data_IF_348388698996
#
_entry.id   IF_348388698996
#
_cell.length_a   1.000
_cell.length_b   1.000
_cell.length_c   1.000
_cell.angle_alpha   90.00
_cell.angle_beta   90.00
_cell.angle_gamma   90.00
#
_symmetry.space_group_name_H-M   'P 1'
#
loop_
_entity.id
_entity.type
_entity.pdbx_description
1 polymer ?
#
# COMPACT_ATOMS: atom_id res chain seq x y z
N UNK A 1 -7.29 20.14 -0.72
CA UNK A 1 -7.90 18.91 -1.15
C UNK A 1 -7.07 17.37 -1.29
N UNK A 2 -5.91 17.29 0.38
CA UNK A 2 -5.53 16.19 0.52
C UNK A 2 -6.04 14.52 1.10
N UNK A 3 -6.73 14.81 1.43
CA UNK A 3 -7.68 13.82 2.43
C UNK A 3 -8.69 12.69 1.70
N UNK A 4 -8.78 13.53 0.35
CA UNK A 4 -9.74 12.54 -0.81
C UNK A 4 -8.58 11.71 -1.62
N UNK A 5 -7.03 12.36 -1.27
CA UNK A 5 -6.26 11.20 -2.14
C UNK A 5 -5.68 10.48 -1.05
N UNK A 6 -5.75 10.57 0.05
CA UNK A 6 -5.05 9.37 0.55
C UNK A 6 -5.97 8.32 1.09
N UNK A 7 -7.67 8.23 1.22
CA UNK A 7 -8.34 7.58 1.10
C UNK A 7 -8.01 6.84 -0.32
N UNK A 8 -8.05 6.99 -1.08
CA UNK A 8 -8.05 6.96 -2.40
C UNK A 8 -6.85 5.70 -2.54
N UNK A 9 -6.16 5.87 -2.24
CA UNK A 9 -4.76 5.50 -2.05
C UNK A 9 -4.66 4.46 -0.93
N UNK A 10 -5.23 4.79 -0.10
CA UNK A 10 -5.22 3.61 0.82
C UNK A 10 -6.28 1.96 0.56
N UNK A 11 -7.26 2.56 -0.20
CA UNK A 11 -8.15 1.73 -0.88
C UNK A 11 -7.47 0.87 -2.24
N UNK A 12 -6.02 1.82 -2.62
CA UNK A 12 -5.58 1.00 -3.98
C UNK A 12 -4.51 0.33 -3.10
N UNK A 13 -4.04 0.56 -2.06
CA UNK A 13 -3.01 -0.02 -1.41
C UNK A 13 -3.51 -1.90 -0.30
N UNK A 14 -4.65 -1.22 0.24
CA UNK A 14 -5.46 -2.60 0.68
C UNK A 14 -5.96 -3.66 -0.62
N UNK A 15 -6.10 -3.17 -1.83
CA UNK A 15 -6.62 -3.58 -3.08
C UNK A 15 -5.06 -4.52 -3.18
N UNK A 16 -4.32 -3.62 -3.70
CA UNK A 16 -2.82 -4.46 -3.82
C UNK A 16 -2.09 -5.38 -2.78
N UNK A 17 -2.32 -4.93 -1.50
CA UNK A 17 -2.36 -6.59 -0.14
C UNK A 17 -2.97 -7.40 -0.51
N UNK A 18 -4.13 -7.36 -0.89
CA UNK A 18 -5.05 -8.57 -0.77
C UNK A 18 -4.68 -9.36 -2.40
N UNK A 19 -3.88 -8.60 -3.70
CA UNK A 19 -3.64 -9.61 -4.41
C UNK A 19 -2.40 -10.07 -4.13
N UNK A 20 -1.25 -9.32 -3.48
CA UNK A 20 -0.23 -9.94 -3.05
C UNK A 20 -0.71 -11.52 -2.28
N UNK A 21 -1.57 -11.01 -1.48
CA UNK A 21 -1.48 -12.87 -0.59
C UNK A 21 -2.66 -13.71 -1.66
N UNK A 22 -3.07 -13.22 -2.29
CA UNK A 22 -3.90 -14.47 -3.65
C UNK A 22 -3.06 -14.88 -4.57
N UNK A 23 -1.39 -13.98 -4.88
CA UNK A 23 -0.87 -14.64 -5.45
C UNK A 23 0.22 -15.41 -4.78
N UNK A 24 0.23 -15.64 -3.45
CA UNK A 24 1.37 -16.25 -2.37
C UNK A 24 2.12 -15.44 -1.91
N UNK A 25 2.23 -13.98 -2.27
CA UNK A 25 3.20 -13.29 -2.00
C UNK A 25 3.22 -12.29 -0.46
N UNK A 26 3.47 -13.06 0.45
CA UNK A 26 2.84 -12.50 1.70
C UNK A 26 3.39 -11.39 2.15
N UNK A 27 4.93 -11.30 1.80
CA UNK A 27 6.00 -9.99 2.18
C UNK A 27 5.29 -8.60 1.98
N UNK A 28 4.84 -8.82 0.50
CA UNK A 28 4.26 -7.75 -0.44
C UNK A 28 2.79 -7.52 0.49
N UNK A 29 2.01 -8.33 0.42
CA UNK A 29 0.71 -8.16 1.59
C UNK A 29 1.11 -6.98 2.85
N UNK A 30 2.42 -7.62 3.35
CA UNK A 30 2.01 -7.16 4.85
C UNK A 30 2.61 -5.99 4.57
N UNK A 31 3.10 -5.36 4.11
CA UNK A 31 4.07 -3.80 3.81
C UNK A 31 2.76 -3.39 2.81
N UNK A 32 2.08 -3.58 1.83
CA UNK A 32 0.97 -2.82 1.39
C UNK A 32 -0.16 -2.77 2.29
N UNK A 33 -0.68 -4.01 3.13
CA UNK A 33 -1.40 -3.70 4.01
C UNK A 33 -1.59 -2.63 5.50
N UNK A 34 0.25 -2.82 5.80
CA UNK A 34 0.69 -2.04 6.94
C UNK A 34 0.55 -0.45 6.36
N UNK A 35 1.27 -0.28 5.39
CA UNK A 35 1.00 1.09 4.57
C UNK A 35 -0.44 1.94 3.99
N UNK A 36 -1.76 1.40 3.94
CA UNK A 36 -3.42 0.93 3.71
C UNK A 36 -3.65 1.62 5.33
N UNK A 37 -3.00 0.42 6.32
CA UNK A 37 -3.53 1.06 8.06
C UNK A 37 -3.05 2.42 8.15
N UNK A 38 -1.85 2.79 7.86
CA UNK A 38 -1.07 3.98 8.44
C UNK A 38 -1.70 5.74 7.56
N UNK A 39 -2.08 5.35 6.17
CA UNK A 39 -2.56 6.34 5.22
C UNK A 39 -3.70 6.13 5.60
N UNK A 40 -5.04 5.48 6.36
CA UNK A 40 -6.09 5.24 6.62
C UNK A 40 -5.88 6.46 8.12
N UNK A 41 -4.83 6.01 8.81
CA UNK A 41 -5.20 6.45 10.29
C UNK A 41 -4.93 8.07 9.87
N UNK A 42 -4.68 8.77 8.90
CA UNK A 42 -4.18 9.64 8.59
C UNK A 42 -2.49 9.94 9.17
N UNK A 43 -1.83 9.00 9.11
CA UNK A 43 -0.66 8.89 9.51
C UNK A 43 0.13 9.45 8.23
N UNK A 44 1.13 10.51 8.08
CA UNK A 44 2.24 11.34 6.55
C UNK A 44 3.36 9.66 7.09
N UNK A 45 2.68 8.59 5.83
CA UNK A 45 4.33 8.10 5.53
C UNK A 45 5.50 8.33 5.21
N UNK A 46 6.18 8.21 6.21
CA UNK A 46 7.26 8.88 6.03
C UNK A 46 7.88 8.59 4.94
N UNK A 47 8.92 9.03 4.19
CA UNK A 47 9.41 8.95 2.38
C UNK A 47 10.17 7.98 2.64
N UNK A 48 10.92 7.30 3.34
CA UNK A 48 11.35 5.65 4.03
C UNK A 48 10.01 4.60 3.34
N UNK A 49 8.68 5.03 3.90
CA UNK A 49 7.60 3.86 3.72
C UNK A 49 6.60 4.15 2.71
N UNK A 50 6.48 5.42 1.64
CA UNK A 50 6.04 5.35 0.80
C UNK A 50 6.89 4.96 -0.53
N UNK A 51 8.72 5.05 -0.31
CA UNK A 51 9.18 4.31 -1.05
C UNK A 51 9.31 2.91 -1.12
N UNK A 52 9.45 1.93 -0.33
CA UNK A 52 9.11 0.71 0.21
C UNK A 52 7.58 0.36 -0.38
N UNK A 53 6.57 1.01 0.00
CA UNK A 53 5.23 1.18 -0.46
C UNK A 53 5.15 1.14 -2.30
N UNK A 54 5.96 2.30 -2.83
CA UNK A 54 5.71 2.08 -4.05
C UNK A 54 6.53 1.30 -4.87
N UNK A 55 8.35 0.49 -4.17
CA UNK A 55 8.76 -0.73 -4.85
C UNK A 55 7.46 -1.97 -4.97
N UNK A 56 7.11 -2.30 -3.46
CA UNK A 56 6.08 -2.89 -3.10
C UNK A 56 4.98 -3.43 -4.71
N UNK A 57 4.26 -2.51 -4.55
CA UNK A 57 3.17 -2.24 -5.78
C UNK A 57 3.52 -2.22 -7.14
N UNK A 58 4.62 -1.22 -7.61
CA UNK A 58 4.89 -1.96 -8.70
C UNK A 58 5.73 -2.99 -8.96
N UNK A 59 5.99 -3.98 -8.18
CA UNK A 59 6.74 -5.45 -8.29
C UNK A 59 5.15 -5.97 -8.80
N UNK A 60 4.29 -6.25 -7.40
CA UNK A 60 3.25 -6.90 -7.29
C UNK A 60 2.07 -6.52 -9.03
N UNK A 61 1.84 -5.15 -9.01
CA UNK A 61 1.39 -4.84 -10.38
C UNK A 61 2.14 -5.14 -11.53
N UNK A 62 2.61 -5.45 -11.81
CA UNK A 62 3.86 -5.70 -13.38
C UNK A 62 3.77 -6.86 -13.79
N UNK A 63 3.30 -7.90 -12.77
CA UNK A 63 3.40 -9.47 -13.41
C UNK A 63 1.82 -9.36 -13.70
#
# INVERSE_FOLDING_TARGET
>A
MQQGDRTGAATMLQTAAKTALQIGDKGAATVLQASATRLQAGEELSEADLKKTRIVSKTVLQE
#
